data_IF_174768189573
#
_entry.id   IF_174768189573
#
_cell.length_a   1.000
_cell.length_b   1.000
_cell.length_c   1.000
_cell.angle_alpha   90.00
_cell.angle_beta   90.00
_cell.angle_gamma   90.00
#
_symmetry.space_group_name_H-M   'P 1'
#
loop_
_entity.id
_entity.type
_entity.pdbx_description
1 polymer ?
#
# COMPACT_ATOMS: atom_id res chain seq x y z
N UNK A 1 14.63 9.07 4.57
CA UNK A 1 13.38 8.70 3.68
C UNK A 1 12.21 10.03 4.48
N UNK A 2 12.20 11.53 3.84
CA UNK A 2 11.15 12.38 4.26
C UNK A 2 9.79 11.80 4.20
N UNK A 3 9.70 11.14 3.33
CA UNK A 3 8.17 10.92 2.58
C UNK A 3 7.40 9.91 3.66
N UNK A 4 8.41 8.29 4.18
CA UNK A 4 7.71 8.03 5.05
C UNK A 4 7.72 8.66 6.30
N UNK A 5 8.59 9.59 6.56
CA UNK A 5 8.05 10.31 8.06
C UNK A 5 7.04 11.13 7.96
N UNK A 6 6.49 11.84 6.66
CA UNK A 6 5.51 12.15 7.06
C UNK A 6 4.20 11.62 6.71
N UNK A 7 4.40 10.35 6.07
CA UNK A 7 3.04 9.46 6.39
C UNK A 7 3.02 9.43 7.47
N UNK A 8 3.80 9.03 7.95
CA UNK A 8 3.78 8.63 9.62
C UNK A 8 3.08 9.87 10.50
N UNK A 9 3.50 10.54 10.35
CA UNK A 9 3.25 11.84 11.20
C UNK A 9 1.37 12.43 10.61
N UNK A 10 1.39 12.30 9.45
CA UNK A 10 0.23 12.98 9.23
C UNK A 10 -0.92 11.32 9.65
N UNK A 11 -0.70 10.25 9.51
CA UNK A 11 -1.58 8.91 9.93
C UNK A 11 -1.32 8.95 11.40
N UNK A 12 -0.91 9.26 12.47
CA UNK A 12 -0.69 8.97 13.55
C UNK A 12 -1.67 10.69 13.95
N UNK A 13 -1.62 11.51 13.88
CA UNK A 13 -2.08 12.79 13.94
C UNK A 13 -4.08 12.88 13.41
N UNK A 14 -3.75 11.98 12.45
CA UNK A 14 -5.07 11.77 12.01
C UNK A 14 -5.87 11.02 13.18
N UNK A 15 -5.20 9.89 13.47
CA UNK A 15 -5.76 8.71 14.34
C UNK A 15 -5.76 9.02 15.88
N UNK A 16 -4.76 10.46 16.04
CA UNK A 16 -5.09 11.10 17.21
C UNK A 16 -6.50 12.26 17.37
N UNK A 17 -6.79 12.21 16.56
CA UNK A 17 -8.24 13.54 16.70
C UNK A 17 -9.15 12.32 16.54
N UNK A 18 -8.98 11.38 15.19
CA UNK A 18 -10.41 10.35 15.50
C UNK A 18 -10.84 10.05 17.12
N UNK A 19 -9.95 9.49 17.47
CA UNK A 19 -10.26 8.25 18.67
C UNK A 19 -9.93 9.25 20.05
N UNK A 20 -9.23 10.55 20.11
CA UNK A 20 -9.24 11.64 21.54
C UNK A 20 -10.25 12.84 21.07
N UNK A 21 -10.76 13.05 19.59
CA UNK A 21 -11.45 14.06 19.65
C UNK A 21 -10.92 15.62 20.08
N UNK A 22 -11.56 16.36 19.95
CA UNK A 22 -11.18 18.15 20.38
C UNK A 22 -12.18 18.23 21.61
N UNK A 23 -12.14 19.78 21.77
CA UNK A 23 -12.62 20.54 23.03
C UNK A 23 -14.31 20.92 22.45
N UNK A 24 -14.44 20.94 21.48
CA UNK A 24 -15.87 20.43 20.55
C UNK A 24 -16.09 18.88 20.00
N UNK A 25 -16.24 17.98 20.94
CA UNK A 25 -16.75 16.63 20.53
C UNK A 25 -18.31 16.52 20.71
N UNK A 26 -19.17 15.96 19.61
CA UNK A 26 -20.41 15.53 19.97
C UNK A 26 -20.61 14.47 20.80
N UNK A 27 -21.83 14.55 21.78
CA UNK A 27 -21.92 13.02 22.29
C UNK A 27 -22.13 12.02 21.68
N UNK A 28 -21.15 11.18 21.95
CA UNK A 28 -20.60 9.46 21.37
C UNK A 28 -21.51 8.86 21.85
N UNK A 29 -22.06 8.61 22.73
CA UNK A 29 -23.15 8.42 23.50
C UNK A 29 -24.21 7.06 22.69
N UNK A 30 -24.55 7.65 21.44
CA UNK A 30 -25.66 7.25 20.88
C UNK A 30 -24.79 6.40 19.42
N UNK A 31 -23.40 6.36 19.70
CA UNK A 31 -22.62 4.97 18.30
C UNK A 31 -22.51 4.08 19.60
N UNK A 32 -22.97 3.11 18.48
CA UNK A 32 -23.31 1.99 18.99
C UNK A 32 -21.79 1.00 18.54
N UNK A 33 -21.34 -0.26 19.47
CA UNK A 33 -20.44 -1.13 18.96
C UNK A 33 -20.17 -1.99 17.59
N UNK A 34 -19.27 -2.33 17.15
CA UNK A 34 -19.60 -3.38 15.98
C UNK A 34 -20.32 -4.10 15.78
N UNK A 35 -21.19 -4.10 14.91
CA UNK A 35 -21.97 -5.67 14.57
C UNK A 35 -21.42 -6.37 14.49
N UNK A 36 -21.93 -7.95 14.60
CA UNK A 36 -21.40 -9.37 14.25
C UNK A 36 -21.35 -9.39 13.00
N UNK A 37 -21.88 -8.92 12.08
CA UNK A 37 -21.97 -9.07 10.45
C UNK A 37 -20.24 -7.60 10.34
N UNK A 38 -20.65 -6.23 10.78
CA UNK A 38 -19.13 -5.62 10.28
C UNK A 38 -18.03 -6.69 10.77
N UNK A 39 -18.05 -7.04 12.02
CA UNK A 39 -16.60 -7.69 12.05
C UNK A 39 -16.13 -9.13 11.20
N UNK A 40 -17.31 -10.12 10.83
CA UNK A 40 -16.97 -10.88 9.65
C UNK A 40 -16.55 -10.51 8.34
N UNK A 41 -17.24 -8.80 7.78
CA UNK A 41 -16.15 -8.08 6.75
C UNK A 41 -15.33 -8.03 7.08
N UNK A 42 -15.14 -7.36 7.96
CA UNK A 42 -13.49 -6.87 8.23
C UNK A 42 -12.69 -7.55 8.87
N UNK A 43 -13.24 -8.50 9.53
CA UNK A 43 -11.92 -9.58 9.39
C UNK A 43 -10.88 -10.55 8.44
N UNK A 44 -11.25 -10.97 7.11
CA UNK A 44 -10.61 -11.19 6.04
C UNK A 44 -9.56 -10.36 5.15
N UNK A 45 -10.18 -8.61 5.76
CA UNK A 45 -8.83 -7.85 5.47
C UNK A 45 -7.66 -7.87 6.34
N UNK A 46 -8.25 -7.87 7.62
CA UNK A 46 -7.23 -8.21 8.35
C UNK A 46 -6.33 -9.45 8.33
N UNK A 47 -6.69 -10.41 8.47
CA UNK A 47 -6.32 -11.55 7.75
C UNK A 47 -5.56 -11.58 6.77
N UNK A 48 -5.57 -10.74 5.71
CA UNK A 48 -4.76 -10.54 4.65
C UNK A 48 -3.97 -9.71 4.81
N UNK A 49 -3.85 -8.91 5.73
CA UNK A 49 -2.75 -7.57 5.92
C UNK A 49 -1.62 -8.70 6.97
N UNK A 50 -2.06 -9.72 7.79
CA UNK A 50 -1.03 -10.45 8.37
C UNK A 50 -0.73 -10.97 7.60
N UNK A 51 -1.01 -11.88 6.94
CA UNK A 51 -0.46 -12.78 5.73
C UNK A 51 0.23 -12.38 4.91
N UNK A 52 0.01 -11.00 4.23
CA UNK A 52 0.77 -10.57 3.53
C UNK A 52 2.05 -9.80 4.05
N UNK A 53 1.77 -9.39 5.15
CA UNK A 53 3.08 -8.69 6.20
C UNK A 53 4.19 -9.50 6.54
N UNK A 54 3.72 -10.71 7.15
CA UNK A 54 4.68 -11.62 7.83
C UNK A 54 5.69 -12.85 6.69
N UNK A 55 4.49 -13.42 5.66
CA UNK A 55 4.82 -13.83 4.07
C UNK A 55 4.45 -13.34 2.72
N UNK A 56 5.34 -12.49 2.41
CA UNK A 56 4.90 -11.75 0.86
C UNK A 56 4.88 -12.89 -0.21
N UNK A 57 5.72 -13.35 0.01
CA UNK A 57 6.57 -14.53 -0.66
C UNK A 57 5.58 -15.24 -2.11
N UNK A 58 4.60 -15.47 -1.91
CA UNK A 58 3.45 -16.08 -2.44
C UNK A 58 3.19 -14.93 -3.66
N UNK A 59 2.86 -13.80 -3.37
CA UNK A 59 2.73 -12.48 -3.87
C UNK A 59 3.69 -11.86 -4.70
N UNK A 60 4.84 -12.19 -4.34
CA UNK A 60 5.96 -11.73 -5.26
C UNK A 60 6.32 -12.53 -6.48
N UNK A 61 6.20 -13.88 -6.33
CA UNK A 61 6.21 -15.06 -7.40
C UNK A 61 5.38 -15.12 -8.25
N UNK A 62 3.82 -14.58 -7.67
CA UNK A 62 3.14 -14.33 -8.86
C UNK A 62 3.87 -13.10 -9.84
N UNK A 63 4.14 -12.03 -9.43
CA UNK A 63 4.24 -10.97 -9.82
C UNK A 63 5.53 -11.36 -10.80
N UNK A 64 6.84 -12.13 -10.41
CA UNK A 64 7.84 -12.53 -11.12
C UNK A 64 7.76 -12.33 -12.70
N UNK A 65 7.02 -13.12 -12.67
CA UNK A 65 7.34 -13.65 -14.70
C UNK A 65 6.91 -12.68 -15.01
N UNK A 66 5.87 -11.97 -14.86
CA UNK A 66 5.16 -10.63 -15.93
C UNK A 66 6.17 -9.55 -15.53
N UNK A 67 6.71 -9.02 -14.51
CA UNK A 67 7.79 -8.07 -14.39
C UNK A 67 8.98 -8.23 -14.95
N UNK A 68 9.93 -9.92 -15.17
CA UNK A 68 10.83 -10.41 -16.17
C UNK A 68 10.83 -9.88 -17.18
N UNK A 69 9.26 -10.37 -17.79
CA UNK A 69 9.15 -10.10 -19.22
C UNK A 69 8.98 -9.22 -19.42
N UNK A 70 8.54 -7.65 -18.95
CA UNK A 70 8.33 -6.53 -18.68
C UNK A 70 9.97 -5.38 -18.88
N UNK A 71 10.55 -6.53 -18.22
CA UNK A 71 12.04 -5.77 -18.24
C UNK A 71 13.13 -6.15 -19.13
N UNK A 72 12.69 -7.49 -19.78
CA UNK A 72 13.55 -7.77 -21.17
C UNK A 72 12.96 -7.31 -22.09
N UNK A 73 11.58 -7.19 -22.39
CA UNK A 73 11.32 -5.70 -23.26
C UNK A 73 11.86 -4.30 -23.23
N UNK A 74 11.99 -3.95 -21.95
CA UNK A 74 12.76 -2.68 -21.73
C UNK A 74 13.82 -2.63 -21.94
N UNK A 75 14.75 -3.85 -22.16
CA UNK A 75 16.39 -3.83 -22.23
C UNK A 75 16.82 -3.94 -23.41
N UNK A 76 15.99 -4.72 -24.30
CA UNK A 76 15.95 -4.84 -25.98
C UNK A 76 15.22 -3.20 -26.52
N UNK A 77 14.48 -2.87 -26.05
CA UNK A 77 14.24 -1.40 -26.78
C UNK A 77 15.13 -0.59 -26.37
N UNK A 78 16.36 -0.41 -25.15
CA UNK A 78 16.94 0.59 -24.73
C UNK A 78 18.22 0.32 -25.29
N UNK A 79 18.35 -1.04 -25.98
CA UNK A 79 19.86 -1.52 -26.65
C UNK A 79 19.15 -0.90 -28.37
N UNK A 80 18.20 -0.94 -28.73
CA UNK A 80 17.95 -0.56 -29.70
C UNK A 80 18.07 1.05 -29.80
N UNK A 81 17.79 1.95 -29.23
CA UNK A 81 17.79 3.01 -28.75
C UNK A 81 18.98 3.41 -28.55
N UNK A 82 20.15 2.64 -27.93
CA UNK A 82 21.01 2.97 -27.98
C UNK A 82 22.28 3.07 -28.90
N UNK A 83 21.64 2.27 -29.77
CA UNK A 83 22.06 1.87 -31.22
C UNK A 83 21.69 2.99 -32.38
N UNK A 84 20.76 3.74 -32.38
CA UNK A 84 20.07 4.49 -33.44
C UNK A 84 20.81 5.61 -32.68
N UNK A 85 20.99 6.05 -31.54
CA UNK A 85 21.57 7.60 -31.07
C UNK A 85 22.87 7.17 -31.08
N UNK A 86 23.87 6.24 -31.10
CA UNK A 86 25.72 6.40 -31.65
C UNK A 86 25.70 6.25 -33.07
N UNK A 87 24.11 6.02 -33.99
CA UNK A 87 24.89 6.14 -35.15
C UNK A 87 24.58 7.37 -35.61
N UNK A 88 23.92 8.58 -35.25
CA UNK A 88 23.89 9.56 -35.80
C UNK A 88 25.03 10.62 -34.84
N UNK A 89 25.92 9.95 -34.05
CA UNK A 89 26.52 11.09 -33.70
C UNK A 89 28.34 10.57 -34.75
#
# INVERSE_FOLDING_TARGET
IPGAVLAAAYMLRMLQKIVWGGTANPDQSKLTDLSKREIVVLAPFLLFVFWIGLGPQPFIDLMHASVSNLLDQLHTWQEGHRVAVALWR
#
